data_IF_488010398716
#
_entry.id   IF_488010398716
#
_cell.length_a   1.000
_cell.length_b   1.000
_cell.length_c   1.000
_cell.angle_alpha   90.00
_cell.angle_beta   90.00
_cell.angle_gamma   90.00
#
_symmetry.space_group_name_H-M   'P 1'
#
loop_
_entity.id
_entity.type
_entity.pdbx_description
1 polymer ?
#
# COMPACT_ATOMS: atom_id res chain seq x y z
N UNK A 1 5.58 -0.33 4.65
CA UNK A 1 4.56 -0.64 4.50
C UNK A 1 4.30 -0.73 2.85
N UNK A 2 4.15 -1.48 2.00
CA UNK A 2 3.39 -1.51 0.48
C UNK A 2 2.04 -1.81 0.45
N UNK A 3 0.98 -1.14 0.41
CA UNK A 3 -0.32 -0.71 0.83
C UNK A 3 -1.42 -0.84 -0.50
N UNK A 4 -2.20 -0.74 -0.99
CA UNK A 4 -3.30 -0.83 -1.91
C UNK A 4 -2.94 0.81 -2.89
N UNK A 5 -3.12 1.62 -1.29
CA UNK A 5 -3.34 3.47 -1.71
C UNK A 5 -1.77 4.28 -1.25
N UNK A 6 -1.45 3.73 -0.24
CA UNK A 6 -0.13 4.43 -0.13
C UNK A 6 0.89 3.06 -0.16
N UNK A 7 2.53 4.10 0.09
CA UNK A 7 3.48 2.98 -0.38
C UNK A 7 3.90 3.90 1.04
N UNK A 8 4.62 3.61 1.86
CA UNK A 8 5.26 3.83 3.33
C UNK A 8 6.20 3.29 3.39
N UNK A 9 7.26 4.41 3.81
CA UNK A 9 8.56 3.69 4.33
C UNK A 9 9.00 4.90 5.11
N UNK A 10 9.93 3.95 6.31
CA UNK A 10 10.41 4.57 6.71
C UNK A 10 12.11 4.51 7.06
N UNK A 11 12.75 5.27 7.07
CA UNK A 11 14.21 5.12 7.24
C UNK A 11 15.30 5.57 8.62
N UNK A 12 15.48 4.59 8.83
CA UNK A 12 16.17 4.10 10.04
C UNK A 12 17.19 5.37 10.50
N UNK A 13 18.01 5.47 9.88
CA UNK A 13 19.17 6.06 9.69
C UNK A 13 18.76 8.02 9.87
N UNK A 14 17.83 7.81 9.57
CA UNK A 14 16.88 9.53 8.97
C UNK A 14 16.28 9.74 10.50
N UNK A 15 15.58 8.54 10.82
CA UNK A 15 14.34 8.79 11.49
C UNK A 15 13.24 9.46 10.80
N UNK A 16 13.22 9.40 9.64
CA UNK A 16 12.39 10.08 8.79
C UNK A 16 11.33 9.11 8.25
N UNK A 17 9.60 9.10 7.71
CA UNK A 17 8.75 8.43 7.32
C UNK A 17 8.67 9.47 6.35
N UNK A 18 8.55 8.45 4.87
CA UNK A 18 8.13 8.68 3.64
C UNK A 18 6.95 8.53 3.23
N UNK A 19 5.87 8.93 2.53
CA UNK A 19 4.65 8.13 1.98
C UNK A 19 4.37 8.65 0.88
N UNK A 20 3.85 7.71 -0.33
CA UNK A 20 3.74 7.97 -1.76
C UNK A 20 2.39 7.46 -2.16
N UNK A 21 1.75 8.07 -2.80
CA UNK A 21 0.40 6.95 -3.64
C UNK A 21 0.61 6.02 -4.36
N UNK A 22 0.15 4.49 -3.93
CA UNK A 22 0.62 3.47 -4.99
C UNK A 22 0.19 3.43 -6.09
N UNK A 23 0.23 4.50 -7.13
CA UNK A 23 -0.36 4.80 -8.32
C UNK A 23 1.00 4.90 -9.29
N UNK A 24 0.24 4.60 -10.49
CA UNK A 24 1.20 5.08 -12.17
C UNK A 24 0.80 5.71 -12.97
N UNK A 25 1.02 6.47 -13.63
CA UNK A 25 0.52 6.86 -15.01
C UNK A 25 1.37 6.44 -15.95
N UNK A 26 0.93 6.20 -17.08
CA UNK A 26 1.33 5.94 -18.38
C UNK A 26 1.13 6.91 -19.67
N UNK A 27 2.00 6.83 -20.56
CA UNK A 27 1.43 7.59 -21.71
C UNK A 27 0.86 6.30 -22.52
N UNK A 28 -0.40 6.20 -23.19
CA UNK A 28 -1.33 5.55 -23.84
C UNK A 28 -0.86 5.57 -25.66
N UNK A 29 0.48 4.71 -25.14
CA UNK A 29 1.29 4.64 -26.52
C UNK A 29 1.91 2.86 -26.54
N UNK A 30 2.98 2.39 -27.76
CA UNK A 30 3.14 1.21 -27.80
C UNK A 30 4.51 0.64 -26.67
N UNK A 31 4.87 2.01 -26.01
CA UNK A 31 6.18 1.89 -25.11
C UNK A 31 5.82 1.73 -23.65
N UNK A 32 4.68 2.36 -23.94
CA UNK A 32 3.94 2.76 -21.92
C UNK A 32 4.81 3.54 -21.68
N UNK A 33 5.35 4.26 -21.73
CA UNK A 33 6.37 5.45 -21.01
C UNK A 33 5.58 5.94 -19.96
N UNK A 34 6.34 6.00 -18.58
CA UNK A 34 5.56 6.35 -17.44
C UNK A 34 6.06 7.96 -17.73
N UNK A 35 4.60 8.20 -17.63
CA UNK A 35 4.28 9.97 -17.28
C UNK A 35 3.85 10.40 -16.07
N UNK A 36 3.73 9.76 -15.13
CA UNK A 36 3.83 10.72 -13.72
C UNK A 36 4.25 9.29 -12.38
N UNK A 37 3.99 9.38 -11.73
CA UNK A 37 4.23 8.13 -10.30
C UNK A 37 3.85 9.08 -8.98
N UNK A 38 2.94 7.83 -7.94
CA UNK A 38 2.95 8.42 -6.86
C UNK A 38 1.79 9.62 -6.86
N UNK A 39 1.56 10.59 -5.84
CA UNK A 39 1.40 11.62 -5.69
C UNK A 39 0.85 12.51 -6.98
N UNK A 40 2.07 12.33 -8.00
CA UNK A 40 1.68 13.82 -9.21
C UNK A 40 0.72 12.82 -10.24
N UNK A 41 0.85 11.23 -10.06
CA UNK A 41 -0.18 10.73 -11.11
C UNK A 41 -1.20 10.39 -10.46
N UNK A 42 -2.02 10.35 -8.75
CA UNK A 42 -3.25 10.35 -8.23
C UNK A 42 -3.51 11.47 -8.66
N UNK A 43 -2.73 12.74 -8.26
CA UNK A 43 -3.52 14.29 -9.02
C UNK A 43 -4.67 14.32 -10.24
N UNK A 44 -3.79 13.18 -11.41
CA UNK A 44 -4.59 13.05 -12.48
C UNK A 44 -5.70 11.95 -12.35
N UNK A 45 -5.91 11.91 -11.27
CA UNK A 45 -7.25 10.60 -11.23
C UNK A 45 -8.24 11.05 -11.54
N UNK A 46 -8.94 10.05 -12.48
CA UNK A 46 -10.64 10.56 -12.72
C UNK A 46 -10.87 12.36 -13.45
N UNK A 47 -9.46 12.66 -13.75
CA UNK A 47 -9.55 13.76 -15.09
C UNK A 47 -8.62 14.04 -16.01
N UNK A 48 -7.75 12.53 -16.12
CA UNK A 48 -6.92 11.95 -16.96
C UNK A 48 -7.38 12.65 -18.47
N UNK A 49 -6.36 13.17 -18.99
CA UNK A 49 -6.72 12.83 -20.66
C UNK A 49 -6.71 11.57 -21.20
N UNK A 50 -7.27 11.38 -22.52
CA UNK A 50 -7.26 10.03 -22.93
C UNK A 50 -6.19 9.12 -23.25
N UNK A 51 -5.44 9.88 -23.54
CA UNK A 51 -3.82 9.11 -23.84
C UNK A 51 -3.19 8.86 -22.47
N UNK A 52 -3.57 8.78 -21.38
CA UNK A 52 -2.77 8.82 -20.32
C UNK A 52 -3.73 7.69 -19.56
N UNK A 53 -2.85 6.60 -19.34
CA UNK A 53 -3.88 5.36 -18.73
C UNK A 53 -3.09 5.58 -17.15
N UNK A 54 -4.10 5.47 -15.82
CA UNK A 54 -3.96 5.65 -14.50
C UNK A 54 -4.13 4.19 -14.08
N UNK A 55 -3.09 3.54 -13.27
CA UNK A 55 -3.28 2.23 -13.44
C UNK A 55 -2.48 2.14 -11.49
N UNK A 56 -3.41 1.14 -10.87
CA UNK A 56 -3.16 0.96 -9.62
C UNK A 56 -2.94 -0.13 -9.51
N UNK A 57 -1.04 -0.99 -9.15
CA UNK A 57 -0.44 -1.55 -8.99
C UNK A 57 -0.50 -2.75 -8.20
N UNK A 58 -1.27 -2.61 -7.34
CA UNK A 58 -1.67 -3.58 -6.36
C UNK A 58 -3.39 -3.47 -6.31
N UNK A 59 -4.15 -4.93 -5.44
CA UNK A 59 -5.23 -4.53 -5.45
C UNK A 59 -5.63 -5.76 -4.23
N UNK A 60 -6.69 -4.96 -3.14
CA UNK A 60 -6.82 -5.88 -2.18
C UNK A 60 -5.79 -6.25 -0.91
N UNK A 61 -4.87 -5.73 -1.17
CA UNK A 61 -3.49 -5.79 -0.55
C UNK A 61 -2.69 -6.53 -0.95
N UNK A 62 -2.61 -6.79 -2.20
CA UNK A 62 -1.79 -8.26 -2.79
C UNK A 62 -0.94 -7.26 -4.29
N UNK A 63 0.01 -7.45 -4.89
CA UNK A 63 0.72 -7.12 -6.05
C UNK A 63 -0.22 -7.86 -7.10
N UNK A 64 -1.07 -6.96 -8.01
CA UNK A 64 -1.68 -7.22 -9.01
C UNK A 64 -0.73 -7.05 -10.42
N UNK A 65 -0.35 -5.78 -10.48
CA UNK A 65 0.38 -6.03 -11.21
C UNK A 65 1.90 -5.92 -11.02
N UNK A 66 2.85 -6.64 -11.21
CA UNK A 66 3.97 -6.81 -10.97
C UNK A 66 5.16 -6.09 -11.42
N UNK A 67 5.04 -5.62 -12.83
CA UNK A 67 5.89 -5.01 -13.62
C UNK A 67 5.82 -3.84 -13.58
N UNK A 68 4.01 -3.32 -13.39
CA UNK A 68 4.13 -1.81 -12.99
C UNK A 68 4.27 -1.34 -11.97
N UNK A 69 4.58 -2.60 -10.52
CA UNK A 69 4.65 -1.97 -9.35
C UNK A 69 6.33 -1.95 -8.78
N UNK A 70 7.17 -2.63 -9.82
CA UNK A 70 8.06 -2.37 -9.98
C UNK A 70 8.72 -1.35 -11.02
N UNK A 71 7.90 -0.96 -11.68
CA UNK A 71 8.26 0.72 -12.16
C UNK A 71 7.87 1.87 -11.60
N UNK A 72 6.41 1.57 -10.84
CA UNK A 72 6.37 2.31 -9.84
C UNK A 72 7.67 2.63 -8.69
N UNK A 73 7.84 1.37 -8.10
CA UNK A 73 9.19 1.31 -6.93
C UNK A 73 10.49 1.84 -7.22
N UNK A 74 11.22 0.99 -8.29
CA UNK A 74 12.16 2.00 -9.15
C UNK A 74 12.35 4.01 -9.18
N UNK A 75 10.94 4.04 -9.50
CA UNK A 75 10.63 5.43 -10.18
C UNK A 75 11.09 6.12 -8.81
N UNK A 76 9.97 6.18 -7.44
CA UNK A 76 10.22 6.23 -6.44
C UNK A 76 11.42 6.51 -5.55
N UNK A 77 12.40 5.37 -5.70
CA UNK A 77 13.53 4.93 -5.15
C UNK A 77 14.34 5.81 -5.76
N UNK A 78 14.28 6.03 -6.89
CA UNK A 78 15.30 7.14 -7.93
C UNK A 78 15.34 8.35 -7.22
N UNK A 79 13.63 9.01 -6.72
CA UNK A 79 13.31 10.18 -6.63
C UNK A 79 13.90 10.39 -5.30
N UNK A 80 13.84 9.83 -4.16
CA UNK A 80 13.70 9.85 -3.12
C UNK A 80 15.43 10.08 -2.19
N UNK A 81 16.29 9.89 -3.64
CA UNK A 81 18.35 9.33 -2.62
C UNK A 81 18.31 9.11 -1.82
N UNK A 82 17.10 8.52 -1.12
CA UNK A 82 16.95 7.80 0.18
C UNK A 82 17.64 6.60 0.77
N UNK A 83 17.93 5.69 -0.57
CA UNK A 83 17.72 4.29 0.14
C UNK A 83 19.56 4.27 -0.32
N UNK A 84 19.93 4.11 0.84
CA UNK A 84 21.53 3.50 0.84
C UNK A 84 21.63 2.01 0.08
N UNK A 85 22.39 1.88 -0.67
CA UNK A 85 23.27 0.25 -1.16
C UNK A 85 23.39 -0.23 -0.21
N UNK A 86 23.02 -1.59 -0.16
CA UNK A 86 23.50 -2.08 1.07
C UNK A 86 22.18 -2.53 1.93
N UNK A 87 21.23 -1.80 2.00
CA UNK A 87 20.41 -1.66 3.04
C UNK A 87 19.95 -2.92 3.59
N UNK A 88 19.37 -3.17 4.77
CA UNK A 88 18.81 -4.32 4.88
C UNK A 88 17.04 -3.44 4.98
N UNK A 89 16.05 -4.36 4.63
CA UNK A 89 14.60 -4.36 4.70
C UNK A 89 13.63 -5.23 5.23
N UNK A 90 12.43 -4.44 5.92
CA UNK A 90 11.59 -5.01 6.14
C UNK A 90 9.93 -4.89 5.90
N UNK A 91 9.72 -5.96 5.08
CA UNK A 91 8.69 -5.49 4.31
C UNK A 91 7.27 -6.06 5.28
N UNK A 92 6.06 -5.37 5.58
CA UNK A 92 5.04 -5.25 6.27
C UNK A 92 4.12 -5.98 5.06
N UNK A 93 3.34 -7.30 5.21
CA UNK A 93 2.57 -7.46 4.12
C UNK A 93 1.09 -8.17 5.05
N UNK A 94 0.16 -8.32 4.65
CA UNK A 94 -0.72 -8.76 5.30
C UNK A 94 -0.81 -10.53 5.67
N UNK A 95 -1.21 -10.52 6.56
CA UNK A 95 -1.21 -11.70 7.45
C UNK A 95 -2.01 -13.19 6.49
N UNK A 96 -2.87 -12.63 5.86
CA UNK A 96 -3.67 -13.81 4.52
C UNK A 96 -3.49 -13.32 3.94
N UNK A 97 -1.87 -14.00 3.27
CA UNK A 97 -1.34 -14.09 1.78
C UNK A 97 -1.05 -14.86 2.09
N UNK A 98 -0.87 -15.69 0.41
CA UNK A 98 -0.05 -17.17 0.06
C UNK A 98 1.40 -17.00 -0.01
N UNK A 99 2.29 -18.15 0.04
CA UNK A 99 3.98 -17.86 0.03
C UNK A 99 3.75 -17.30 -1.26
N UNK A 100 3.07 -17.08 -2.36
CA UNK A 100 3.37 -17.03 -3.94
C UNK A 100 3.25 -15.35 -3.85
N UNK A 101 2.13 -14.86 -3.26
CA UNK A 101 2.10 -13.22 -3.15
C UNK A 101 3.39 -12.83 -1.91
N UNK A 102 3.80 -13.56 -1.14
CA UNK A 102 4.48 -13.44 0.07
C UNK A 102 6.46 -13.19 -0.85
N UNK A 103 6.21 -13.92 -1.47
CA UNK A 103 7.43 -14.26 -2.58
C UNK A 103 7.67 -13.02 -3.81
N UNK A 104 6.43 -12.78 -4.13
CA UNK A 104 6.28 -11.53 -4.65
C UNK A 104 6.87 -10.27 -4.17
N UNK A 105 6.04 -9.73 -3.16
CA UNK A 105 6.98 -8.87 -2.25
C UNK A 105 8.28 -8.63 -2.10
N UNK A 106 8.92 -10.07 -1.73
CA UNK A 106 10.47 -10.29 -1.66
C UNK A 106 11.08 -9.69 -3.05
N UNK A 107 10.88 -10.31 -4.00
CA UNK A 107 11.42 -10.36 -5.61
C UNK A 107 11.06 -8.94 -6.21
N UNK A 108 10.00 -8.31 -5.33
CA UNK A 108 10.55 -6.74 -5.85
C UNK A 108 10.85 -5.87 -5.31
N UNK A 109 11.34 -6.08 -4.08
CA UNK A 109 12.82 -5.73 -3.43
C UNK A 109 13.81 -5.69 -3.65
N UNK A 110 14.23 -7.03 -3.72
CA UNK A 110 15.58 -7.93 -3.48
C UNK A 110 16.08 -7.61 -4.90
N UNK A 111 15.17 -7.50 -6.19
CA UNK A 111 15.68 -7.11 -7.34
C UNK A 111 15.80 -5.50 -7.92
N UNK A 112 15.08 -4.81 -7.14
CA UNK A 112 15.15 -3.24 -7.22
C UNK A 112 16.26 -2.91 -7.32
N UNK A 113 16.58 -1.92 -7.77
CA UNK A 113 17.71 -0.85 -8.01
C UNK A 113 18.05 -0.72 -6.68
N UNK A 114 17.22 -1.07 -5.48
CA UNK A 114 18.05 -0.20 -4.45
C UNK A 114 19.15 -1.70 -3.48
N UNK A 115 19.44 -2.84 -4.34
CA UNK A 115 20.56 -3.15 -4.09
C UNK A 115 20.33 -3.74 -2.73
N UNK A 116 19.54 -4.75 -2.39
CA UNK A 116 19.12 -4.50 -0.96
C UNK A 116 20.17 -5.63 -0.56
N UNK A 117 20.46 -5.67 0.61
CA UNK A 117 21.38 -6.71 0.71
C UNK A 117 20.97 -7.58 1.66
N UNK A 118 19.73 -7.43 2.70
CA UNK A 118 18.42 -7.93 2.84
C UNK A 118 17.40 -7.67 3.05
N UNK A 119 16.13 -9.16 2.48
CA UNK A 119 14.71 -8.65 2.96
C UNK A 119 14.33 -9.48 3.79
N UNK A 120 13.30 -9.11 4.86
CA UNK A 120 12.59 -9.40 5.70
C UNK A 120 11.25 -9.36 5.48
N UNK A 121 10.21 -10.48 5.19
CA UNK A 121 8.92 -10.42 5.41
C UNK A 121 8.24 -10.38 7.04
N UNK A 122 7.69 -9.64 7.43
CA UNK A 122 6.90 -9.41 8.73
C UNK A 122 5.37 -9.23 8.53
N UNK A 123 4.29 -10.17 8.98
CA UNK A 123 3.31 -10.15 9.33
C UNK A 123 2.50 -8.62 9.45
N UNK A 124 1.58 -7.94 9.10
CA UNK A 124 1.26 -6.46 9.33
C UNK A 124 0.77 -6.45 10.64
N UNK A 125 -0.06 -7.48 10.94
CA UNK A 125 -0.46 -7.52 12.43
C UNK A 125 0.44 -7.20 13.60
N UNK A 126 1.45 -8.05 13.49
CA UNK A 126 3.12 -8.30 14.48
C UNK A 126 3.38 -6.98 14.30
N UNK A 127 3.47 -6.36 13.01
CA UNK A 127 4.09 -5.47 12.51
C UNK A 127 3.49 -4.11 13.60
N UNK A 128 1.72 -3.94 13.15
CA UNK A 128 0.78 -3.18 14.07
C UNK A 128 1.72 -3.07 15.38
N UNK A 129 1.48 -4.19 16.09
CA UNK A 129 2.01 -4.23 17.53
C UNK A 129 2.76 -4.01 17.97
N UNK A 130 3.88 -3.67 17.40
CA UNK A 130 4.95 -3.34 17.67
C UNK A 130 4.95 -1.86 17.43
N UNK A 131 4.27 -1.52 16.34
CA UNK A 131 4.48 -0.14 16.03
C UNK A 131 3.34 0.74 17.23
N UNK A 132 2.33 0.47 17.92
CA UNK A 132 1.52 0.08 19.02
C UNK A 132 2.04 0.22 20.38
N UNK A 133 3.68 -0.26 20.27
CA UNK A 133 4.25 -0.52 21.82
C UNK A 133 3.10 -1.38 22.32
N UNK A 134 2.95 -2.37 21.65
CA UNK A 134 1.80 -3.47 22.38
C UNK A 134 2.93 -4.54 23.16
N UNK A 135 2.57 -4.88 24.35
CA UNK A 135 3.06 -5.98 24.76
C UNK A 135 2.66 -7.50 24.64
N UNK A 136 2.47 -8.02 23.30
CA UNK A 136 2.23 -8.94 22.65
C UNK A 136 2.57 -10.59 23.49
N UNK A 137 3.37 -10.40 24.73
CA UNK A 137 4.30 -11.48 25.18
C UNK A 137 2.78 -11.38 26.45
N UNK A 138 2.90 -10.76 27.16
CA UNK A 138 2.09 -10.86 28.58
C UNK A 138 0.34 -10.69 28.72
N UNK A 139 0.19 -10.43 26.88
CA UNK A 139 -1.16 -9.93 26.96
C UNK A 139 -2.44 -11.21 26.91
N UNK A 140 -3.54 -10.92 27.78
CA UNK A 140 -4.22 -12.13 27.37
C UNK A 140 -5.58 -12.27 26.48
N UNK A 141 -4.89 -11.03 25.45
CA UNK A 141 -6.20 -10.87 23.98
C UNK A 141 -5.70 -9.85 23.79
N UNK A 142 -5.54 -8.87 22.91
CA UNK A 142 -5.48 -7.82 22.23
C UNK A 142 -6.31 -7.93 21.03
N UNK A 143 -7.13 -7.19 20.05
CA UNK A 143 -7.33 -6.93 18.92
C UNK A 143 -7.21 -5.99 18.30
N UNK A 144 -6.51 -5.86 17.38
CA UNK A 144 -6.13 -5.30 16.53
C UNK A 144 -7.19 -5.02 15.38
N UNK A 145 -7.42 -3.51 14.88
CA UNK A 145 -8.70 -3.71 13.71
C UNK A 145 -7.53 -2.51 12.23
N UNK A 146 -7.08 -3.11 11.44
CA UNK A 146 -5.68 -2.15 10.41
C UNK A 146 -7.42 -1.54 9.42
N UNK A 147 -7.36 -0.45 9.35
CA UNK A 147 -8.03 0.45 7.72
C UNK A 147 -7.30 0.42 7.39
N UNK A 148 -7.16 -0.66 5.93
CA UNK A 148 -6.53 -0.07 4.65
C UNK A 148 -7.42 1.26 3.27
N UNK A 149 -6.79 1.02 2.67
CA UNK A 149 -7.41 1.85 1.42
C UNK A 149 -8.32 0.88 0.96
N UNK A 150 -8.47 -0.06 0.65
CA UNK A 150 -8.73 -1.11 -0.05
C UNK A 150 -9.29 -2.33 0.65
N UNK A 151 -8.73 -2.83 1.95
CA UNK A 151 -8.94 -4.22 2.98
C UNK A 151 -9.13 -3.76 4.57
N UNK A 152 -9.54 -4.36 4.98
CA UNK A 152 -9.24 -3.97 6.67
C UNK A 152 -8.86 -5.74 7.04
N UNK A 153 -8.22 -5.47 8.52
CA UNK A 153 -7.72 -6.50 8.43
C UNK A 153 -7.35 -6.29 10.12
N UNK A 154 -8.67 -7.79 10.65
CA UNK A 154 -8.66 -8.07 12.05
C UNK A 154 -7.92 -9.05 12.42
N UNK A 155 -6.74 -8.68 13.26
CA UNK A 155 -6.13 -9.70 14.39
C UNK A 155 -6.38 -9.94 15.60
N UNK A 156 -6.15 -11.11 15.92
CA UNK A 156 -6.46 -10.83 17.85
C UNK A 156 -5.27 -11.42 18.08
N UNK A 157 -4.23 -11.03 18.88
CA UNK A 157 -3.14 -11.45 19.84
C UNK A 157 -2.63 -11.91 21.06
N UNK A 158 -2.40 -13.15 21.20
CA UNK A 158 -2.25 -13.48 22.88
C UNK A 158 -1.18 -14.05 22.82
N UNK A 159 -0.66 -14.58 24.38
CA UNK A 159 0.53 -15.17 24.65
C UNK A 159 1.85 -15.42 23.53
N UNK A 160 1.84 -13.96 22.94
CA UNK A 160 3.21 -13.86 22.12
C UNK A 160 2.98 -13.87 21.03
N UNK A 161 1.70 -14.52 20.41
CA UNK A 161 1.64 -14.86 19.03
C UNK A 161 -0.01 -14.14 18.51
N UNK A 162 -0.22 -14.52 17.02
CA UNK A 162 -1.64 -14.08 16.22
C UNK A 162 -2.33 -15.29 16.71
N UNK A 163 -3.54 -14.99 17.53
CA UNK A 163 -4.44 -16.33 17.86
C UNK A 163 -5.55 -16.18 16.11
N UNK A 164 -6.34 -15.44 15.80
CA UNK A 164 -6.84 -15.00 14.55
C UNK A 164 -6.26 -13.79 13.96
N UNK A 165 -6.73 -14.26 12.82
CA UNK A 165 -6.54 -13.04 11.33
C UNK A 165 -7.88 -13.08 10.78
N UNK A 166 -8.17 -12.32 10.06
CA UNK A 166 -9.46 -11.56 9.28
C UNK A 166 -8.89 -10.80 8.50
N UNK A 167 -8.82 -11.00 7.07
CA UNK A 167 -9.12 -10.08 6.03
C UNK A 167 -10.46 -9.77 4.94
N UNK A 168 -11.07 -8.51 5.75
CA UNK A 168 -12.27 -7.92 4.65
C UNK A 168 -11.80 -7.34 3.53
N UNK A 169 -12.20 -7.66 2.54
CA UNK A 169 -12.24 -6.78 1.40
C UNK A 169 -12.87 -5.50 1.88
N UNK A 170 -13.24 -4.77 2.39
CA UNK A 170 -13.70 -3.55 2.62
C UNK A 170 -12.76 -2.46 3.49
N UNK A 171 -12.93 -1.27 2.79
CA UNK A 171 -12.09 -0.33 3.02
C UNK A 171 -12.23 1.28 3.10
N UNK A 172 -10.79 2.15 2.73
CA UNK A 172 -11.57 3.59 1.89
C UNK A 172 -11.81 3.30 1.25
N UNK A 173 -11.85 2.87 0.31
CA UNK A 173 -12.21 3.26 -1.47
C UNK A 173 -14.12 2.75 -1.07
N UNK A 174 -14.02 1.50 -0.50
CA UNK A 174 -15.84 1.33 -0.11
C UNK A 174 -16.51 2.49 0.82
N UNK A 175 -15.92 3.10 1.64
CA UNK A 175 -16.60 4.70 2.36
C UNK A 175 -16.61 5.38 1.16
N UNK A 176 -15.56 5.54 0.25
CA UNK A 176 -15.46 6.83 -0.57
C UNK A 176 -17.01 6.52 -1.57
N UNK A 177 -17.01 4.90 -2.07
CA UNK A 177 -18.29 5.05 -3.25
C UNK A 177 -19.35 4.95 -2.27
N UNK A 178 -19.42 4.61 -1.06
CA UNK A 178 -20.58 5.05 -0.09
C UNK A 178 -21.15 6.95 0.39
N UNK A 179 -20.53 7.21 0.24
CA UNK A 179 -20.49 8.78 0.14
C UNK A 179 -20.85 9.30 -1.28
N UNK A 180 -20.10 8.62 -2.61
CA UNK A 180 -20.84 8.92 -3.89
C UNK A 180 -21.85 8.46 -4.41
N UNK A 181 -22.47 7.51 -3.61
CA UNK A 181 -23.87 7.42 -4.10
C UNK A 181 -24.92 7.55 -3.18
N UNK A 182 -24.38 8.09 -2.11
CA UNK A 182 -25.21 8.59 -1.15
C UNK A 182 -25.26 10.14 -1.53
N UNK A 183 -24.26 10.85 -1.83
CA UNK A 183 -24.25 12.33 -2.56
C UNK A 183 -25.65 12.20 -3.77
N UNK A 184 -25.21 10.87 -4.69
CA UNK A 184 -25.92 11.02 -6.24
C UNK A 184 -27.82 10.62 -5.50
N UNK A 185 -27.70 10.24 -4.93
CA UNK A 185 -29.11 9.49 -4.18
C UNK A 185 -30.03 11.08 -3.85
N UNK A 186 -29.60 11.42 -2.75
CA UNK A 186 -29.80 12.57 -1.95
C UNK A 186 -29.85 14.07 -2.46
N UNK A 187 -28.93 14.51 -3.49
CA UNK A 187 -28.85 15.79 -3.65
C UNK A 187 -28.68 15.44 -5.36
N UNK A 188 -29.00 14.64 -6.24
CA UNK A 188 -29.06 14.24 -7.39
C UNK A 188 -27.46 14.88 -8.26
N UNK A 189 -26.22 14.83 -7.00
CA UNK A 189 -25.22 15.37 -7.55
C UNK A 189 -23.97 14.20 -7.83
N UNK A 190 -22.93 14.32 -8.96
CA UNK A 190 -21.85 13.69 -8.67
C UNK A 190 -21.15 14.25 -8.31
N UNK A 191 -20.09 13.42 -7.70
CA UNK A 191 -18.80 13.75 -7.01
C UNK A 191 -17.76 12.22 -7.36
N UNK A 192 -16.79 12.88 -7.67
CA UNK A 192 -15.60 12.34 -7.60
C UNK A 192 -14.83 11.68 -6.63
N UNK A 193 -14.08 10.74 -6.54
CA UNK A 193 -13.64 9.77 -5.51
C UNK A 193 -13.06 10.99 -4.70
N UNK A 194 -11.79 11.62 -5.10
CA UNK A 194 -11.21 13.10 -4.84
C UNK A 194 -11.91 13.38 -3.16
N UNK A 195 -13.22 13.97 -3.96
CA UNK A 195 -14.06 14.70 -3.46
C UNK A 195 -14.73 14.18 -2.21
N UNK A 196 -14.82 12.41 -2.55
CA UNK A 196 -15.40 12.18 -1.46
C UNK A 196 -14.56 11.67 -0.34
N UNK A 197 -13.23 11.39 -0.55
CA UNK A 197 -12.08 11.36 0.55
C UNK A 197 -12.01 12.63 1.32
N UNK A 198 -12.39 13.91 0.72
CA UNK A 198 -12.05 14.53 1.92
C UNK A 198 -13.00 15.18 2.90
N UNK A 199 -14.92 14.58 2.22
CA UNK A 199 -15.90 15.01 2.71
C UNK A 199 -15.84 13.58 3.89
#
# INVERSE_FOLDING_TARGET
DLGSYDIKVYDKKKDTIWKEKNVIAFKDNRDRDIFAVGDDAFSMYGKAPSNIEITFPMKEGVISRFNDMQFLLQNLLKRGRQFSRGSEYVIAVPTDVTEVEKKAFFDLVIHSTAKAKEVNIVERSIADAVGLNLDIQNTKGIMIANFGGETTELSVLAGGGMVLNRLVKVGGHTFDQGIINLVKHSHDFLIGRQTAEVL
#
